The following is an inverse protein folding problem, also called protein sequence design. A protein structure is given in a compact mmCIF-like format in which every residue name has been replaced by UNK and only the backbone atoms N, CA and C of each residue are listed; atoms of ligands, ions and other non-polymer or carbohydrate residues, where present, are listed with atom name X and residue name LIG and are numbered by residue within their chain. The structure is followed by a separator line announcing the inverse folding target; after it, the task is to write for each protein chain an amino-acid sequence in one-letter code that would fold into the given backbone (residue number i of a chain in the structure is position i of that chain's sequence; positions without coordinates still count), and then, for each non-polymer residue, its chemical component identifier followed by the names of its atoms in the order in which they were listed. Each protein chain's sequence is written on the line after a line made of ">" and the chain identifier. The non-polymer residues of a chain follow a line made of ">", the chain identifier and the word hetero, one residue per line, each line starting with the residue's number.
data_IF_044987947142
#
_entry.id   IF_044987947142
#
_cell.length_a   1.000
_cell.length_b   1.000
_cell.length_c   1.000
_cell.angle_alpha   90.00
_cell.angle_beta   90.00
_cell.angle_gamma   90.00
#
_symmetry.space_group_name_H-M   'P 1'
#
loop_
_entity.id
_entity.type
_entity.pdbx_description
1 polymer ?
#
# COMPACT_ATOMS: atom_id res chain seq x y z
N UNK A 1 -18.85 -49.59 -15.92
CA UNK A 1 -18.63 -48.83 -14.87
C UNK A 1 -18.03 -47.75 -15.22
N UNK A 2 -18.30 -46.27 -14.75
CA UNK A 2 -18.39 -45.19 -15.30
C UNK A 2 -17.23 -44.89 -14.55
N UNK A 3 -15.68 -44.64 -15.21
CA UNK A 3 -14.66 -43.70 -14.65
C UNK A 3 -15.11 -42.29 -14.83
N UNK A 4 -15.65 -41.81 -13.91
CA UNK A 4 -15.88 -40.60 -13.72
C UNK A 4 -14.26 -39.95 -12.96
N UNK A 5 -13.44 -40.35 -13.21
CA UNK A 5 -12.35 -39.75 -12.20
C UNK A 5 -10.91 -39.34 -13.72
N UNK A 6 -10.58 -38.63 -13.91
CA UNK A 6 -9.14 -37.73 -13.86
C UNK A 6 -9.33 -36.71 -14.58
N UNK A 7 -9.71 -35.63 -13.41
CA UNK A 7 -8.85 -34.04 -13.76
C UNK A 7 -8.58 -33.53 -14.93
N UNK A 8 -9.68 -32.52 -15.15
CA UNK A 8 -9.53 -31.11 -16.05
C UNK A 8 -8.43 -30.25 -15.58
N UNK A 9 -7.96 -30.23 -14.88
CA UNK A 9 -6.70 -29.51 -14.41
C UNK A 9 -5.32 -30.03 -14.73
N UNK A 10 -4.89 -30.42 -14.94
CA UNK A 10 -3.51 -31.49 -15.95
C UNK A 10 -2.45 -29.93 -15.21
N UNK A 11 -1.38 -30.57 -14.86
CA UNK A 11 -0.36 -29.78 -14.63
C UNK A 11 0.09 -28.74 -15.34
N UNK A 12 -0.48 -28.50 -16.55
CA UNK A 12 -0.25 -27.52 -17.54
C UNK A 12 -1.14 -26.06 -17.30
N UNK A 13 -2.13 -26.61 -16.58
CA UNK A 13 -3.72 -25.34 -16.07
C UNK A 13 -2.71 -24.73 -14.99
N UNK A 14 -2.42 -25.42 -14.02
CA UNK A 14 -1.64 -24.98 -12.78
C UNK A 14 -0.81 -24.34 -13.08
N UNK A 15 0.55 -24.77 -13.71
CA UNK A 15 1.07 -23.73 -14.13
C UNK A 15 1.39 -22.48 -15.00
N UNK A 16 -0.65 -22.60 -15.75
CA UNK A 16 -0.58 -21.55 -16.53
C UNK A 16 -1.29 -20.10 -15.29
N UNK A 17 -2.02 -20.66 -14.09
CA UNK A 17 -2.80 -20.24 -13.28
C UNK A 17 -1.66 -19.62 -12.41
N UNK A 18 -0.44 -20.39 -12.29
CA UNK A 18 0.66 -19.62 -11.21
C UNK A 18 0.86 -18.54 -12.17
N UNK A 19 1.75 -18.82 -13.80
CA UNK A 19 2.10 -17.50 -14.19
C UNK A 19 1.11 -16.40 -14.33
N UNK A 20 -0.51 -16.45 -14.44
CA UNK A 20 -1.02 -15.28 -14.29
C UNK A 20 -0.59 -14.49 -13.25
N UNK A 21 -1.09 -15.15 -11.59
CA UNK A 21 -0.80 -14.74 -10.23
C UNK A 21 0.07 -13.94 -10.55
N UNK A 22 1.44 -14.65 -11.17
CA UNK A 22 2.84 -13.70 -10.80
C UNK A 22 2.80 -12.21 -11.77
N UNK A 23 2.12 -12.49 -12.84
CA UNK A 23 2.07 -10.99 -13.68
C UNK A 23 1.32 -10.14 -12.87
N UNK A 24 -0.32 -10.40 -12.00
CA UNK A 24 -0.69 -9.67 -11.70
C UNK A 24 -0.31 -9.03 -9.75
N UNK A 25 0.42 -10.06 -9.39
CA UNK A 25 1.44 -9.97 -8.35
C UNK A 25 2.27 -8.58 -8.59
N UNK A 26 3.30 -8.37 -9.60
CA UNK A 26 4.17 -7.94 -10.10
C UNK A 26 3.40 -6.57 -10.60
N UNK A 27 2.46 -6.35 -11.64
CA UNK A 27 1.71 -4.95 -11.50
C UNK A 27 0.80 -4.55 -10.95
N UNK A 28 0.36 -5.54 -9.56
CA UNK A 28 -0.09 -4.42 -8.27
C UNK A 28 1.41 -4.03 -7.23
N UNK A 29 2.59 -4.77 -6.93
CA UNK A 29 3.73 -4.21 -6.43
C UNK A 29 4.23 -3.03 -7.42
N UNK A 30 4.19 -2.97 -8.47
CA UNK A 30 4.70 -1.74 -9.64
C UNK A 30 3.50 -0.14 -9.21
N UNK A 31 2.30 -0.90 -8.88
CA UNK A 31 1.34 0.35 -8.80
C UNK A 31 1.34 0.68 -7.31
N UNK A 32 1.55 -0.56 -6.65
CA UNK A 32 1.68 0.28 -4.74
C UNK A 32 3.23 0.64 -4.34
N UNK A 33 3.92 0.41 -5.29
CA UNK A 33 5.46 1.25 -5.02
C UNK A 33 5.29 2.62 -5.64
N UNK A 34 4.40 2.65 -6.59
CA UNK A 34 4.89 4.14 -7.32
C UNK A 34 3.60 5.13 -6.15
N UNK A 35 2.06 4.33 -5.67
CA UNK A 35 1.26 5.27 -5.36
C UNK A 35 1.92 4.92 -4.29
N UNK A 36 2.40 6.17 -3.03
CA UNK A 36 2.66 6.62 -1.77
C UNK A 36 0.80 6.52 -1.23
N UNK A 37 0.22 5.74 -1.84
CA UNK A 37 -0.98 5.28 -0.98
C UNK A 37 -0.51 4.90 0.26
N UNK A 38 0.22 4.01 0.93
CA UNK A 38 0.54 3.55 2.43
C UNK A 38 1.51 4.77 2.96
N UNK A 39 0.54 5.93 2.42
CA UNK A 39 1.38 7.08 3.73
C UNK A 39 0.58 6.37 5.22
N UNK A 40 1.78 5.88 6.07
CA UNK A 40 1.00 5.45 7.88
C UNK A 40 -0.08 6.81 7.97
N UNK A 41 -1.33 5.89 7.55
CA UNK A 41 -2.64 6.83 7.87
C UNK A 41 -2.91 7.64 9.09
N UNK A 42 -1.48 7.77 9.71
CA UNK A 42 -2.24 8.28 11.35
C UNK A 42 -0.93 9.78 11.54
N UNK A 43 0.37 9.24 11.15
CA UNK A 43 1.33 10.19 11.47
C UNK A 43 1.68 11.42 10.42
N UNK A 44 1.31 10.93 8.84
CA UNK A 44 1.40 11.93 8.01
C UNK A 44 0.37 13.16 7.89
N UNK A 45 -0.83 12.32 8.38
CA UNK A 45 -2.33 13.44 8.21
C UNK A 45 -1.72 14.38 9.21
N UNK A 46 -1.34 14.04 10.48
CA UNK A 46 -0.98 14.92 11.99
C UNK A 46 0.34 16.04 11.17
N UNK A 47 1.67 15.46 10.81
CA UNK A 47 2.68 16.67 10.23
C UNK A 47 1.77 17.16 9.08
N UNK A 48 0.97 16.70 8.46
CA UNK A 48 0.94 17.65 6.85
C UNK A 48 -0.57 18.70 7.74
N UNK A 49 -1.17 18.57 8.32
CA UNK A 49 -2.12 19.37 9.25
C UNK A 49 -1.04 20.78 9.87
N UNK A 50 -0.28 20.36 10.53
CA UNK A 50 1.03 21.28 11.61
C UNK A 50 1.44 21.69 10.14
N UNK A 51 2.07 21.44 9.30
CA UNK A 51 2.62 21.99 8.37
C UNK A 51 2.13 23.30 7.99
N UNK A 52 0.63 23.00 7.19
CA UNK A 52 -0.47 23.82 6.53
C UNK A 52 -0.75 24.63 8.09
N UNK A 53 -0.85 24.81 8.88
CA UNK A 53 -1.03 25.64 10.32
C UNK A 53 -0.17 26.68 10.50
N UNK A 54 1.28 25.68 10.29
CA UNK A 54 2.22 26.86 10.11
C UNK A 54 2.62 27.75 8.94
N UNK A 55 2.01 27.42 7.68
CA UNK A 55 2.31 27.94 6.45
C UNK A 55 1.11 28.92 6.74
N UNK A 56 0.22 29.11 7.41
CA UNK A 56 -0.85 30.45 7.72
C UNK A 56 -0.66 30.61 8.55
N UNK A 57 0.64 30.67 9.14
CA UNK A 57 0.72 31.27 10.26
C UNK A 57 0.09 31.26 12.01
N UNK A 58 -1.16 30.24 11.42
CA UNK A 58 -1.67 30.23 13.43
C UNK A 58 -0.84 29.36 13.73
N UNK A 59 0.26 28.76 13.72
CA UNK A 59 1.34 28.63 14.92
C UNK A 59 2.71 29.08 14.79
N UNK A 60 3.28 29.37 15.97
CA UNK A 60 4.82 29.56 15.90
C UNK A 60 5.83 28.80 15.45
N UNK A 61 6.95 28.55 15.10
CA UNK A 61 7.88 28.05 14.81
C UNK A 61 8.06 26.80 16.03
N UNK A 62 7.94 27.01 17.43
CA UNK A 62 8.31 26.94 18.53
C UNK A 62 6.93 25.77 18.89
N UNK A 63 6.05 26.26 18.94
CA UNK A 63 5.03 25.46 18.26
C UNK A 63 4.89 24.02 17.64
N UNK A 64 5.21 24.46 16.08
CA UNK A 64 5.73 23.33 15.49
C UNK A 64 6.73 22.15 16.27
N UNK A 65 7.97 22.57 16.26
CA UNK A 65 8.73 21.94 16.65
C UNK A 65 8.06 20.95 17.99
N UNK A 66 7.89 21.94 19.06
CA UNK A 66 7.28 20.32 20.75
C UNK A 66 6.12 19.66 19.68
N UNK A 67 5.30 20.02 18.48
CA UNK A 67 4.04 19.17 18.13
C UNK A 67 4.32 17.95 16.97
N UNK A 68 5.63 18.61 16.41
CA UNK A 68 6.03 17.21 15.53
C UNK A 68 7.01 16.55 16.68
N UNK A 69 7.86 17.02 17.57
CA UNK A 69 8.59 15.30 18.68
C UNK A 69 7.84 15.03 19.49
N UNK A 70 6.28 15.43 19.46
CA UNK A 70 5.36 14.93 20.05
C UNK A 70 5.01 13.35 19.74
N UNK A 71 4.38 13.60 17.85
CA UNK A 71 4.07 12.80 16.63
C UNK A 71 4.96 11.37 16.21
N UNK A 72 6.51 12.57 16.54
CA UNK A 72 7.77 11.36 15.93
C UNK A 72 7.83 10.20 17.22
#
# INVERSE_FOLDING_TARGET
>A
MMDWDQSYFGPGGIIMFIGFLLIIAIGAYFVLRNTNIIKPLKNDTALEILKERYARGEITKNDFEKIKKDIL
#
